data_IF_793234241096
#
_entry.id   IF_793234241096
#
_cell.length_a   1.000
_cell.length_b   1.000
_cell.length_c   1.000
_cell.angle_alpha   90.00
_cell.angle_beta   90.00
_cell.angle_gamma   90.00
#
_symmetry.space_group_name_H-M   'P 1'
#
loop_
_entity.id
_entity.type
_entity.pdbx_description
1 polymer ?
#
# COMPACT_ATOMS: atom_id res chain seq x y z
N UNK A 1 -13.39 44.19 32.02
CA UNK A 1 -12.37 44.69 30.61
C UNK A 1 -12.40 43.02 29.75
N UNK A 2 -13.33 42.35 29.38
CA UNK A 2 -13.19 41.36 28.44
C UNK A 2 -12.53 41.27 27.42
N UNK A 3 -11.00 40.93 26.98
CA UNK A 3 -10.06 41.18 25.60
C UNK A 3 -10.17 39.57 25.44
N UNK A 4 -11.07 39.36 24.14
CA UNK A 4 -11.14 38.61 23.11
C UNK A 4 -9.76 37.25 22.91
N UNK A 5 -10.68 36.05 23.64
CA UNK A 5 -10.01 34.81 23.02
C UNK A 5 -9.41 35.03 21.52
N UNK A 6 -8.28 35.19 20.81
CA UNK A 6 -8.26 34.76 19.35
C UNK A 6 -8.26 33.68 18.65
N UNK A 7 -9.05 33.70 17.81
CA UNK A 7 -9.76 33.21 17.08
C UNK A 7 -8.50 32.14 16.75
N UNK A 8 -8.16 30.48 16.19
CA UNK A 8 -7.34 29.39 15.62
C UNK A 8 -7.43 29.91 14.27
N UNK A 9 -6.58 31.42 14.01
CA UNK A 9 -6.33 31.46 12.20
C UNK A 9 -5.61 30.29 12.12
N UNK A 10 -5.50 29.56 11.58
CA UNK A 10 -5.01 28.83 10.16
C UNK A 10 -3.51 29.49 9.87
N UNK A 11 -2.77 28.38 10.53
CA UNK A 11 -1.34 28.68 10.01
C UNK A 11 -0.75 27.24 9.01
N UNK A 12 -1.92 27.49 8.04
CA UNK A 12 -1.08 26.29 7.00
C UNK A 12 -0.37 27.46 5.79
N UNK A 13 0.61 27.23 5.91
CA UNK A 13 1.53 27.99 4.80
C UNK A 13 1.62 26.76 3.78
N UNK A 14 1.36 26.97 2.45
CA UNK A 14 1.18 26.23 1.52
C UNK A 14 2.65 25.39 1.20
N UNK A 15 3.17 24.90 2.08
CA UNK A 15 4.20 23.55 2.40
C UNK A 15 4.45 22.70 2.61
N UNK A 16 4.78 21.72 2.63
CA UNK A 16 4.65 20.36 3.66
C UNK A 16 6.09 20.70 5.09
N UNK A 17 5.31 20.43 5.93
CA UNK A 17 6.47 20.32 7.04
C UNK A 17 7.40 19.44 6.98
N UNK A 18 8.64 19.67 6.95
CA UNK A 18 9.96 19.00 7.39
C UNK A 18 9.83 17.11 7.89
N UNK A 19 8.69 17.66 9.07
CA UNK A 19 8.26 15.63 8.91
C UNK A 19 7.28 15.45 7.99
N UNK A 20 6.28 16.24 7.53
CA UNK A 20 5.42 15.18 6.04
C UNK A 20 6.89 14.97 4.88
N UNK A 21 7.79 15.83 4.47
CA UNK A 21 8.86 15.41 4.05
C UNK A 21 9.66 14.28 4.25
N UNK A 22 9.71 14.00 5.37
CA UNK A 22 10.31 12.58 5.93
C UNK A 22 9.74 11.28 5.70
N UNK A 23 8.29 11.81 6.13
CA UNK A 23 7.58 10.43 6.33
C UNK A 23 7.45 10.14 4.39
N UNK A 24 6.69 10.89 3.91
CA UNK A 24 6.60 10.55 2.42
C UNK A 24 8.26 10.04 1.83
N UNK A 25 8.88 11.26 1.89
CA UNK A 25 10.21 10.60 1.47
C UNK A 25 11.03 8.68 1.62
N UNK A 26 10.45 8.66 3.33
CA UNK A 26 11.09 7.52 3.47
C UNK A 26 10.40 6.43 2.79
N UNK A 27 8.57 6.41 2.79
CA UNK A 27 8.01 5.88 1.99
C UNK A 27 8.35 5.72 0.50
N UNK A 28 8.95 6.79 0.01
CA UNK A 28 9.19 6.71 -1.30
C UNK A 28 10.68 5.93 -1.97
N UNK A 29 11.33 5.79 -0.47
CA UNK A 29 12.47 5.23 -0.44
C UNK A 29 12.73 3.86 -0.65
N UNK A 30 11.46 3.01 0.77
CA UNK A 30 11.00 1.66 0.47
C UNK A 30 10.20 1.41 -0.28
N UNK A 31 9.44 2.29 -1.40
CA UNK A 31 9.17 2.07 -2.15
C UNK A 31 9.34 1.61 -3.76
N UNK A 32 11.08 2.47 -3.15
CA UNK A 32 12.06 2.00 -4.37
C UNK A 32 12.52 0.61 -4.58
N UNK A 33 13.02 0.15 -3.16
CA UNK A 33 13.61 -0.67 -2.95
C UNK A 33 12.70 -1.92 -3.39
N UNK A 34 11.77 -1.81 -3.01
CA UNK A 34 10.42 -2.51 -3.29
C UNK A 34 10.14 -2.92 -4.77
N UNK A 35 10.19 -2.05 -5.65
CA UNK A 35 10.23 -1.72 -7.10
C UNK A 35 11.32 -2.40 -7.61
N UNK A 36 12.76 -2.25 -7.19
CA UNK A 36 13.86 -2.60 -7.35
C UNK A 36 13.85 -4.12 -7.22
N UNK A 37 13.18 -4.75 -6.33
CA UNK A 37 13.25 -6.16 -6.25
C UNK A 37 12.32 -7.12 -6.68
N UNK A 38 10.87 -6.39 -7.06
CA UNK A 38 10.07 -6.90 -7.88
C UNK A 38 10.57 -7.28 -9.18
N UNK A 39 11.81 -6.11 -9.76
CA UNK A 39 12.53 -6.54 -10.95
C UNK A 39 13.72 -7.35 -10.86
N UNK A 40 14.24 -7.64 -9.79
CA UNK A 40 15.11 -8.51 -9.27
C UNK A 40 14.62 -10.27 -9.61
N UNK A 41 13.55 -10.14 -8.36
CA UNK A 41 12.75 -11.20 -8.36
C UNK A 41 12.35 -12.15 -9.08
N UNK A 42 11.69 -11.37 -10.58
CA UNK A 42 11.24 -11.57 -11.72
C UNK A 42 12.16 -12.44 -12.78
N UNK A 43 13.32 -12.15 -12.41
CA UNK A 43 14.29 -13.19 -12.90
C UNK A 43 14.81 -14.29 -12.38
N UNK A 44 14.24 -14.44 -10.99
CA UNK A 44 14.21 -15.86 -9.99
C UNK A 44 13.43 -16.57 -9.90
N UNK A 45 13.46 -17.83 -9.55
CA UNK A 45 12.50 -18.78 -9.32
C UNK A 45 11.13 -18.17 -8.25
N UNK A 46 11.99 -17.45 -6.85
CA UNK A 46 10.54 -16.67 -6.11
C UNK A 46 9.36 -16.04 -7.33
N UNK A 47 9.55 -15.65 -8.35
CA UNK A 47 8.03 -15.36 -9.63
C UNK A 47 7.34 -16.13 -9.65
N UNK A 48 7.76 -17.97 -9.64
CA UNK A 48 6.34 -18.64 -10.04
C UNK A 48 5.72 -19.25 -8.53
N UNK A 49 6.66 -18.88 -7.20
CA UNK A 49 5.74 -18.69 -5.91
C UNK A 49 4.26 -18.05 -6.07
N UNK A 50 3.96 -17.28 -6.70
CA UNK A 50 2.52 -16.73 -7.62
C UNK A 50 2.06 -18.16 -7.96
N UNK A 51 2.27 -18.87 -9.15
CA UNK A 51 1.37 -20.03 -9.34
C UNK A 51 1.22 -20.92 -8.50
N UNK A 52 1.97 -21.23 -7.61
CA UNK A 52 1.73 -22.29 -6.43
C UNK A 52 0.63 -21.76 -5.41
N UNK A 53 0.67 -20.28 -4.76
CA UNK A 53 -0.17 -19.69 -4.05
C UNK A 53 -1.47 -19.41 -4.72
N UNK A 54 -1.49 -19.17 -5.92
CA UNK A 54 -2.71 -18.34 -6.41
C UNK A 54 -3.82 -19.57 -7.54
N UNK A 55 -2.86 -20.78 -7.29
CA UNK A 55 -3.44 -22.32 -8.11
C UNK A 55 -4.72 -22.20 -6.86
N UNK A 56 -5.54 -22.24 -6.12
CA UNK A 56 -6.78 -21.62 -5.28
C UNK A 56 -6.00 -20.07 -4.94
N UNK A 57 -7.26 -18.82 -5.49
CA UNK A 57 -6.83 -17.77 -5.54
C UNK A 57 -6.60 -16.89 -3.40
N UNK A 58 -7.65 -17.87 -2.75
CA UNK A 58 -7.92 -17.72 -1.69
C UNK A 58 -6.39 -18.04 -0.47
N UNK A 59 -5.71 -18.84 -0.87
CA UNK A 59 -4.32 -19.39 -0.31
C UNK A 59 -3.62 -18.33 -0.35
N UNK A 60 -3.01 -17.24 -2.08
CA UNK A 60 -2.62 -16.67 -1.89
C UNK A 60 -2.75 -15.02 -1.29
N UNK A 61 -4.07 -14.92 -1.39
CA UNK A 61 -4.69 -13.57 -0.63
C UNK A 61 -4.30 -13.87 0.71
N UNK A 62 -4.63 -15.20 1.44
CA UNK A 62 -3.90 -15.39 2.91
C UNK A 62 -2.99 -15.23 3.29
N UNK A 63 -1.90 -16.19 2.75
CA UNK A 63 -0.39 -16.06 2.73
C UNK A 63 0.29 -14.46 2.48
N UNK A 64 -0.21 -13.83 1.38
CA UNK A 64 0.49 -12.47 1.29
C UNK A 64 -0.55 -11.68 2.56
N UNK A 65 -1.84 -11.45 2.73
CA UNK A 65 -2.31 -11.04 4.13
C UNK A 65 -1.68 -11.02 5.03
N UNK A 66 -1.39 -12.41 5.36
CA UNK A 66 -0.80 -12.94 6.61
C UNK A 66 0.60 -12.33 6.99
N UNK A 67 1.40 -12.31 5.52
CA UNK A 67 2.78 -11.67 5.44
C UNK A 67 2.73 -10.35 5.79
N UNK A 68 1.96 -9.94 5.26
CA UNK A 68 1.59 -8.13 5.17
C UNK A 68 1.40 -7.51 6.67
N UNK A 69 0.25 -8.04 6.99
CA UNK A 69 -0.46 -8.02 8.36
C UNK A 69 0.82 -8.17 9.89
N UNK A 70 2.05 -9.59 9.55
CA UNK A 70 2.61 -10.01 10.61
C UNK A 70 3.72 -8.80 10.10
N UNK A 71 4.12 -8.30 8.96
CA UNK A 71 5.48 -7.54 8.78
C UNK A 71 5.19 -6.48 9.08
N UNK A 72 3.85 -5.35 9.48
CA UNK A 72 3.73 -4.27 10.10
C UNK A 72 3.56 -4.35 11.16
N UNK A 73 2.49 -5.47 12.07
CA UNK A 73 2.84 -5.75 13.54
C UNK A 73 4.18 -5.87 13.75
N UNK A 74 5.52 -6.52 13.39
CA UNK A 74 6.51 -7.12 13.88
C UNK A 74 7.05 -5.26 13.64
N UNK A 75 6.95 -4.60 12.44
CA UNK A 75 7.61 -3.12 12.32
C UNK A 75 7.56 -2.20 13.54
N UNK A 76 5.95 -1.97 13.19
CA UNK A 76 5.39 -1.41 14.13
C UNK A 76 5.81 -1.32 15.86
N UNK A 77 5.81 -2.65 15.99
CA UNK A 77 6.23 -2.97 16.93
C UNK A 77 7.72 -2.41 17.45
N UNK A 78 8.00 -2.57 16.79
CA UNK A 78 10.03 -2.46 17.20
C UNK A 78 10.06 -0.94 17.13
N UNK A 79 9.47 -0.13 16.13
CA UNK A 79 9.38 1.16 16.37
C UNK A 79 8.74 1.80 17.54
N UNK A 80 7.76 1.26 17.80
CA UNK A 80 7.14 1.49 19.31
C UNK A 80 7.78 1.31 20.47
N UNK A 81 8.65 0.12 20.48
CA UNK A 81 9.73 0.13 21.50
C UNK A 81 10.71 0.37 21.88
N UNK A 82 11.22 1.63 20.57
CA UNK A 82 12.32 1.49 20.39
C UNK A 82 13.75 0.61 19.67
N UNK A 83 13.45 -0.70 19.49
CA UNK A 83 14.31 -1.41 19.05
C UNK A 83 14.14 -1.97 17.22
N UNK A 84 15.08 -0.55 16.83
CA UNK A 84 15.16 -0.92 15.06
C UNK A 84 15.57 -2.30 14.60
N UNK A 85 15.71 -3.02 15.05
CA UNK A 85 16.39 -4.34 15.31
C UNK A 85 14.96 -5.23 14.29
N UNK A 86 14.14 -5.41 15.57
CA UNK A 86 12.36 -5.78 15.29
C UNK A 86 11.88 -4.90 14.44
N UNK A 87 11.96 -3.46 14.20
CA UNK A 87 11.45 -2.78 12.87
C UNK A 87 12.08 -3.08 11.37
N UNK A 88 13.39 -3.24 11.42
CA UNK A 88 13.95 -3.82 10.60
C UNK A 88 13.71 -5.28 10.21
N UNK A 89 13.42 -6.14 10.69
CA UNK A 89 13.05 -7.43 10.39
C UNK A 89 11.30 -6.93 10.16
N UNK A 90 10.93 -6.27 10.43
CA UNK A 90 9.24 -6.44 9.87
C UNK A 90 9.03 -5.44 8.86
N UNK A 91 9.65 -4.59 8.56
CA UNK A 91 10.35 -4.11 7.15
C UNK A 91 11.22 -4.94 6.02
N UNK A 92 11.84 -5.79 6.30
CA UNK A 92 12.38 -6.87 5.57
C UNK A 92 11.03 -7.49 5.18
N UNK A 93 9.87 -8.12 5.89
CA UNK A 93 9.02 -8.90 5.61
C UNK A 93 8.35 -8.60 4.69
N UNK A 94 7.77 -7.20 4.92
CA UNK A 94 6.77 -6.37 4.05
C UNK A 94 7.26 -6.39 2.60
N UNK A 95 9.04 -5.83 2.67
CA UNK A 95 9.16 -5.65 1.36
C UNK A 95 9.61 -6.99 0.88
N UNK A 96 9.91 -8.60 1.61
CA UNK A 96 9.41 -9.19 0.36
C UNK A 96 8.59 -9.88 -0.13
N UNK A 97 7.15 -9.57 1.03
CA UNK A 97 6.10 -9.91 0.92
C UNK A 97 5.98 -9.05 -0.48
N UNK A 98 6.03 -8.06 -0.73
CA UNK A 98 5.19 -7.00 -1.89
C UNK A 98 6.34 -7.54 -3.14
N UNK A 99 7.48 -7.33 -2.67
CA UNK A 99 8.24 -7.47 -3.59
C UNK A 99 8.24 -9.09 -4.79
N UNK A 100 7.94 -10.00 -3.73
CA UNK A 100 8.00 -11.07 -4.62
C UNK A 100 6.04 -11.84 -4.89
N UNK A 101 5.18 -10.98 -4.44
CA UNK A 101 4.11 -10.66 -5.26
C UNK A 101 4.11 -9.88 -6.74
N UNK A 102 4.92 -8.99 -6.94
CA UNK A 102 5.17 -8.23 -7.68
C UNK A 102 5.45 -8.93 -8.71
N UNK A 103 6.99 -9.37 -8.62
CA UNK A 103 7.74 -10.16 -9.11
C UNK A 103 7.21 -11.54 -9.58
N UNK A 104 6.46 -12.03 -9.36
CA UNK A 104 4.66 -13.16 -9.90
C UNK A 104 3.81 -12.36 -10.94
N UNK A 105 3.87 -11.03 -10.65
CA UNK A 105 2.77 -10.35 -11.63
C UNK A 105 3.39 -10.06 -12.67
N UNK A 106 4.59 -9.39 -12.64
CA UNK A 106 5.82 -8.84 -14.02
C UNK A 106 6.07 -10.05 -14.76
N UNK A 107 6.45 -11.53 -13.71
CA UNK A 107 7.19 -12.57 -15.02
C UNK A 107 6.60 -12.86 -16.10
N UNK A 108 5.08 -12.70 -16.05
CA UNK A 108 3.97 -13.08 -17.50
C UNK A 108 4.78 -12.01 -18.37
N UNK A 109 5.45 -10.79 -18.49
CA UNK A 109 6.18 -10.27 -19.13
C UNK A 109 7.34 -10.99 -20.11
N UNK A 110 8.05 -10.44 -21.04
CA UNK A 110 9.55 -10.20 -21.24
C UNK A 110 10.09 -8.97 -20.63
N UNK A 111 11.58 -9.60 -20.42
CA UNK A 111 12.42 -8.75 -19.59
C UNK A 111 12.32 -7.13 -20.00
N UNK A 112 12.91 -6.80 -21.26
CA UNK A 112 12.07 -5.77 -21.94
C UNK A 112 11.11 -5.08 -21.75
N UNK A 113 10.15 -5.46 -21.66
CA UNK A 113 9.01 -4.68 -21.40
C UNK A 113 8.35 -4.60 -19.45
N UNK A 114 9.26 -5.24 -18.68
CA UNK A 114 8.80 -5.35 -17.26
C UNK A 114 9.29 -4.01 -16.93
N UNK A 115 10.09 -3.14 -17.29
CA UNK A 115 10.82 -1.92 -17.06
C UNK A 115 9.83 -1.20 -17.37
N UNK A 116 9.18 -1.24 -18.34
CA UNK A 116 8.39 0.26 -18.85
C UNK A 116 6.61 -0.50 -18.01
N UNK A 117 6.42 -1.29 -17.70
CA UNK A 117 4.94 -1.95 -16.79
C UNK A 117 5.58 -1.72 -15.66
N UNK A 118 7.00 -1.78 -14.73
CA UNK A 118 6.68 -0.78 -13.29
C UNK A 118 7.04 0.77 -13.47
N UNK A 119 6.90 1.22 -14.59
CA UNK A 119 7.24 2.87 -14.65
C UNK A 119 5.94 3.09 -14.80
N UNK A 120 5.04 2.52 -15.66
CA UNK A 120 3.85 2.77 -15.42
C UNK A 120 2.83 2.74 -14.31
N UNK A 121 3.05 1.63 -13.92
CA UNK A 121 2.30 1.92 -12.51
C UNK A 121 3.02 2.06 -11.41
N UNK A 122 4.05 2.72 -11.46
CA UNK A 122 4.78 4.25 -10.74
C UNK A 122 3.73 5.39 -11.05
N UNK A 123 4.07 5.83 -12.14
CA UNK A 123 2.90 6.77 -12.25
C UNK A 123 1.84 7.15 -11.96
N UNK A 124 1.08 5.99 -12.56
CA UNK A 124 -0.22 5.56 -12.02
C UNK A 124 -0.52 5.58 -10.35
N UNK A 125 0.20 4.70 -9.44
CA UNK A 125 -0.12 5.33 -8.07
C UNK A 125 0.47 6.72 -7.96
N UNK A 126 1.30 7.23 -8.31
CA UNK A 126 1.74 8.37 -7.88
C UNK A 126 0.82 9.34 -8.04
N UNK A 127 -0.24 9.29 -9.26
CA UNK A 127 -1.12 10.15 -9.96
C UNK A 127 -2.37 9.66 -8.68
N UNK A 128 -2.81 8.86 -8.17
CA UNK A 128 -3.51 8.19 -7.47
C UNK A 128 -3.32 8.39 -5.73
N UNK A 129 -2.14 8.54 -5.35
CA UNK A 129 -1.41 9.13 -4.14
C UNK A 129 -1.78 10.61 -4.02
N UNK A 130 -1.51 11.56 -5.10
CA UNK A 130 -1.48 12.90 -5.21
C UNK A 130 -2.83 12.97 -5.43
N UNK A 131 -3.99 12.27 -5.98
CA UNK A 131 -5.36 13.07 -6.04
C UNK A 131 -5.67 12.58 -4.47
N UNK A 132 -5.73 11.81 -3.70
CA UNK A 132 -6.54 10.90 -2.71
C UNK A 132 -5.53 12.32 -1.68
N UNK A 133 -3.91 12.55 -1.73
CA UNK A 133 -3.62 13.65 -0.83
C UNK A 133 -4.08 14.68 -0.83
N UNK A 134 -4.30 15.46 -2.62
CA UNK A 134 -4.87 16.41 -2.83
C UNK A 134 -6.72 16.63 -2.02
N UNK A 135 -6.97 15.38 -2.05
CA UNK A 135 -8.68 15.65 -1.64
C UNK A 135 -8.62 15.27 -0.08
N UNK A 136 -7.28 14.72 0.87
CA UNK A 136 -7.73 15.05 2.13
C UNK A 136 -7.09 16.41 2.43
N UNK A 137 -6.04 17.15 2.10
CA UNK A 137 -5.41 18.05 2.36
C UNK A 137 -6.13 19.46 1.70
N UNK A 138 -7.03 19.14 0.64
CA UNK A 138 -8.02 20.26 0.82
C UNK A 138 -9.55 20.19 1.41
N UNK A 139 -9.85 19.18 2.51
CA UNK A 139 -10.98 19.28 3.47
C UNK A 139 -10.68 19.63 4.46
N UNK A 140 -11.34 20.27 5.32
CA UNK A 140 -10.83 20.45 7.05
C UNK A 140 -11.93 19.35 8.09
N UNK A 141 -12.28 18.01 7.08
CA UNK A 141 -12.70 17.17 8.08
C UNK A 141 -11.65 16.09 8.22
N UNK A 142 -12.21 15.52 9.61
CA UNK A 142 -11.84 14.00 9.61
C UNK A 142 -11.89 12.72 8.88
N UNK A 143 -10.84 12.23 8.95
CA UNK A 143 -11.02 11.18 8.47
C UNK A 143 -10.73 9.31 8.57
N UNK A 144 -10.80 9.27 10.10
CA UNK A 144 -10.51 8.72 10.80
C UNK A 144 -11.31 6.64 10.44
N UNK A 145 -12.09 7.46 10.33
CA UNK A 145 -13.18 6.19 9.32
C UNK A 145 -12.96 5.63 8.75
N UNK A 146 -12.13 5.92 7.40
CA UNK A 146 -11.46 5.25 5.84
C UNK A 146 -10.70 4.12 6.81
N UNK A 147 -10.27 4.22 7.97
CA UNK A 147 -9.32 2.75 8.24
C UNK A 147 -10.48 1.64 8.62
N UNK A 148 -11.62 1.86 9.22
CA UNK A 148 -12.25 1.09 9.48
C UNK A 148 -13.06 0.55 8.29
N UNK A 149 -13.35 1.62 7.08
CA UNK A 149 -13.92 0.93 5.69
C UNK A 149 -12.90 0.55 5.21
N UNK A 150 -11.46 0.47 4.94
CA UNK A 150 -10.75 -0.12 4.88
C UNK A 150 -10.62 -1.69 5.48
N UNK A 151 -10.46 -2.15 6.64
CA UNK A 151 -10.58 -2.98 7.08
C UNK A 151 -12.06 -3.79 6.74
N UNK A 152 -12.76 -3.32 6.66
CA UNK A 152 -14.63 -3.87 6.15
C UNK A 152 -14.07 -4.04 4.46
N UNK A 153 -13.59 -3.34 3.85
CA UNK A 153 -13.11 -3.72 2.71
C UNK A 153 -12.60 -5.01 2.58
N UNK A 154 -11.05 -4.65 3.05
CA UNK A 154 -10.07 -6.05 3.26
C UNK A 154 -10.94 -7.60 3.50
N UNK A 155 -11.30 -7.47 4.82
CA UNK A 155 -12.42 -9.00 5.29
C UNK A 155 -13.29 -8.93 4.30
N UNK A 156 -14.06 -8.34 3.64
CA UNK A 156 -15.28 -8.64 2.74
C UNK A 156 -14.66 -8.84 1.80
N UNK A 157 -13.70 -8.30 1.30
CA UNK A 157 -12.60 -8.86 -0.10
C UNK A 157 -11.77 -10.14 0.43
N UNK A 158 -11.77 -10.63 1.12
CA UNK A 158 -10.86 -11.75 1.35
C UNK A 158 -12.16 -13.06 1.26
N UNK A 159 -13.72 -12.56 2.27
CA UNK A 159 -14.77 -13.40 2.12
C UNK A 159 -15.45 -13.49 0.39
N UNK A 160 -15.18 -13.07 0.07
CA UNK A 160 -15.95 -12.63 -1.28
C UNK A 160 -14.60 -13.24 -2.32
N UNK A 161 -13.50 -13.50 -2.17
CA UNK A 161 -12.19 -14.35 -2.40
C UNK A 161 -12.97 -15.66 -2.61
N UNK A 162 -12.83 -16.31 -1.12
CA UNK A 162 -13.17 -17.23 -0.77
C UNK A 162 -14.36 -17.99 -1.20
N UNK A 163 -15.30 -17.56 -1.51
CA UNK A 163 -16.64 -18.09 -1.93
C UNK A 163 -16.19 -17.95 -4.07
N UNK A 164 -15.87 -17.12 -4.41
CA UNK A 164 -15.11 -16.87 -5.91
C UNK A 164 -14.09 -17.84 -6.01
N UNK A 165 -13.57 -18.30 -5.28
CA UNK A 165 -12.32 -19.44 -5.23
C UNK A 165 -13.38 -21.17 -5.25
N UNK A 166 -14.46 -21.39 -4.42
CA UNK A 166 -14.87 -22.29 -4.84
C UNK A 166 -16.48 -22.90 -5.45
N UNK A 167 -16.81 -21.22 -5.44
CA UNK A 167 -18.37 -21.18 -5.50
C UNK A 167 -18.88 -20.36 -7.38
N UNK A 168 -18.19 -19.17 -6.91
CA UNK A 168 -18.86 -18.61 -7.81
C UNK A 168 -17.47 -17.92 -9.21
N UNK A 169 -16.79 -17.70 -10.01
CA UNK A 169 -15.28 -17.22 -9.99
C UNK A 169 -15.67 -15.94 -10.87
N UNK A 170 -16.68 -14.98 -10.89
CA UNK A 170 -16.02 -14.16 -11.04
C UNK A 170 -17.07 -13.19 -9.81
N UNK A 171 -17.21 -14.05 -8.72
CA UNK A 171 -16.80 -12.92 -7.30
C UNK A 171 -15.20 -12.91 -6.75
N UNK A 172 -14.29 -13.27 -8.07
CA UNK A 172 -12.80 -13.24 -7.71
C UNK A 172 -12.87 -11.30 -8.29
N UNK A 173 -13.10 -11.08 -9.22
CA UNK A 173 -13.41 -9.69 -9.51
C UNK A 173 -13.66 -8.59 -8.60
N UNK A 174 -14.56 -8.90 -8.09
CA UNK A 174 -15.48 -8.10 -6.97
C UNK A 174 -14.44 -8.01 -5.53
N UNK A 175 -13.85 -8.80 -5.43
CA UNK A 175 -12.46 -9.21 -4.65
C UNK A 175 -11.29 -8.51 -4.98
N UNK A 176 -11.02 -8.28 -5.88
CA UNK A 176 -10.25 -8.05 -6.03
C UNK A 176 -10.36 -6.09 -6.08
N UNK A 177 -11.84 -5.98 -6.32
CA UNK A 177 -12.32 -4.68 -6.31
C UNK A 177 -12.26 -3.70 -5.06
N UNK A 178 -12.68 -4.77 -3.85
CA UNK A 178 -12.71 -4.38 -2.30
C UNK A 178 -11.38 -4.48 -1.67
N UNK A 179 -9.99 -5.87 -2.33
CA UNK A 179 -9.37 -5.25 -1.77
C UNK A 179 -8.46 -4.24 -2.07
N UNK A 180 -8.43 -4.25 -3.48
CA UNK A 180 -8.18 -2.44 -3.83
C UNK A 180 -8.76 -1.17 -3.82
N UNK A 181 -10.11 -1.59 -2.97
CA UNK A 181 -10.63 0.03 -2.37
C UNK A 181 -10.37 0.17 -0.57
N UNK A 182 -9.92 -1.00 -0.44
CA UNK A 182 -9.28 -1.30 1.23
C UNK A 182 -7.62 -0.15 1.24
N UNK A 183 -7.35 -0.35 0.60
CA UNK A 183 -5.66 0.30 0.06
C UNK A 183 -5.81 1.91 -0.58
N UNK A 184 -6.92 1.62 -0.89
CA UNK A 184 -7.07 3.31 -1.42
C UNK A 184 -7.55 3.92 0.13
N UNK A 185 -8.83 3.47 0.53
CA UNK A 185 -8.99 4.53 1.60
C UNK A 185 -8.04 3.87 2.63
N UNK A 186 -7.42 2.94 2.98
CA UNK A 186 -5.84 2.73 3.79
C UNK A 186 -5.21 3.94 3.28
N UNK A 187 -4.79 4.03 2.19
CA UNK A 187 -4.19 5.28 1.67
C UNK A 187 -4.35 6.52 2.33
N UNK A 188 -5.56 6.94 2.23
CA UNK A 188 -6.56 7.98 2.56
C UNK A 188 -6.46 7.94 3.82
N UNK A 189 -6.64 7.19 4.86
CA UNK A 189 -6.25 7.10 6.13
C UNK A 189 -5.04 7.73 6.66
N UNK A 190 -3.80 6.97 6.06
CA UNK A 190 -2.69 7.53 6.66
C UNK A 190 -2.16 8.64 6.15
N UNK A 191 -2.26 9.10 4.99
CA UNK A 191 -2.15 10.29 4.54
C UNK A 191 -3.17 11.50 5.50
N UNK A 192 -4.04 11.50 6.40
CA UNK A 192 -5.11 11.70 6.82
C UNK A 192 -4.13 12.06 8.64
N UNK A 193 -3.77 10.11 9.06
CA UNK A 193 -2.86 10.32 10.03
C UNK A 193 -1.63 11.21 10.19
N UNK A 194 -0.70 11.36 9.23
CA UNK A 194 0.10 12.36 8.63
C UNK A 194 0.08 13.73 8.82
N UNK A 195 -1.24 14.30 8.43
CA UNK A 195 -1.79 15.65 8.39
C UNK A 195 -1.64 16.06 9.62
N UNK A 196 -2.83 15.36 10.41
CA UNK A 196 -3.48 15.61 11.77
C UNK A 196 -3.05 15.18 13.01
N UNK A 197 -1.78 14.24 12.71
CA UNK A 197 -1.88 13.31 14.04
C UNK A 197 -0.04 13.89 13.98
N UNK A 198 0.45 14.95 14.29
CA UNK A 198 1.83 15.42 14.14
C UNK A 198 2.47 14.84 15.42
N UNK A 199 2.20 14.60 16.63
CA UNK A 199 2.69 13.71 17.44
C UNK A 199 3.22 12.70 17.63
N UNK A 200 2.48 11.90 16.32
CA UNK A 200 3.08 10.79 16.48
C UNK A 200 4.37 10.15 15.67
N UNK A 201 4.98 9.11 15.83
CA UNK A 201 6.60 8.56 15.32
C UNK A 201 6.54 8.53 14.12
N UNK A 202 7.59 9.17 13.44
CA UNK A 202 7.99 9.30 11.86
C UNK A 202 8.00 8.03 11.28
N UNK A 203 8.85 7.38 12.22
CA UNK A 203 9.02 5.92 11.91
C UNK A 203 7.45 5.31 11.48
N UNK A 204 6.96 5.19 12.45
CA UNK A 204 5.28 4.25 12.19
C UNK A 204 4.30 4.95 10.81
N UNK A 205 4.46 6.18 10.97
CA UNK A 205 4.44 6.79 9.95
C UNK A 205 4.68 6.92 8.75
N UNK A 206 5.82 6.80 8.15
CA UNK A 206 6.60 6.27 7.23
C UNK A 206 6.34 4.93 6.81
N UNK A 207 5.87 3.40 7.86
CA UNK A 207 5.58 1.98 7.29
C UNK A 207 4.18 1.81 7.11
N UNK A 208 3.55 2.55 7.76
CA UNK A 208 1.35 2.93 7.35
C UNK A 208 1.74 3.06 5.85
N UNK A 209 2.22 4.43 5.78
CA UNK A 209 2.37 5.25 4.24
C UNK A 209 2.79 4.47 3.17
N UNK A 210 3.91 3.53 3.64
CA UNK A 210 4.66 2.79 2.83
C UNK A 210 3.58 1.48 2.41
N UNK A 211 3.11 1.22 3.24
CA UNK A 211 2.48 0.17 3.25
C UNK A 211 0.78 0.24 2.28
N UNK A 212 0.38 1.26 2.72
CA UNK A 212 -0.70 1.45 2.07
C UNK A 212 0.12 1.87 0.34
N UNK A 213 1.15 2.32 -0.03
CA UNK A 213 1.61 3.12 -1.47
C UNK A 213 1.67 1.55 -2.35
N UNK A 214 2.20 0.76 -1.28
CA UNK A 214 2.77 -0.66 -2.00
C UNK A 214 1.13 -1.42 -2.21
N UNK A 215 0.40 -1.54 -1.41
CA UNK A 215 -0.76 -1.95 -1.66
C UNK A 215 -1.65 -1.43 -2.58
N UNK A 216 -1.55 0.02 -3.34
CA UNK A 216 -2.55 -0.14 -4.26
C UNK A 216 -1.35 -0.30 -5.58
N UNK A 217 -0.17 0.08 -5.47
CA UNK A 217 0.92 -0.18 -6.55
C UNK A 217 0.60 -1.61 -7.20
N UNK A 218 0.92 -2.72 -6.35
CA UNK A 218 0.83 -4.02 -6.57
C UNK A 218 -0.66 -3.81 -7.07
N UNK A 219 -1.72 -3.68 -6.97
CA UNK A 219 -2.95 -3.58 -7.71
C UNK A 219 -3.14 -2.89 -8.80
N UNK A 220 -2.77 -1.43 -9.13
CA UNK A 220 -2.15 -1.18 -10.03
C UNK A 220 -1.85 -2.22 -11.06
N UNK A 221 -0.45 -2.87 -10.80
CA UNK A 221 0.78 -3.57 -10.75
C UNK A 221 -0.82 -4.56 -12.42
N UNK A 222 -1.57 -5.14 -11.55
CA UNK A 222 -2.06 -6.21 -12.31
C UNK A 222 -3.30 -5.81 -13.39
N UNK A 223 -3.60 -4.73 -13.46
CA UNK A 223 -4.57 -3.32 -14.34
C UNK A 223 -3.73 -3.43 -15.29
N UNK A 224 -2.32 -3.08 -15.00
CA UNK A 224 -1.52 -2.67 -15.79
C UNK A 224 -0.97 -3.82 -16.99
N UNK A 225 -0.54 -5.09 -15.71
CA UNK A 225 -0.51 -5.92 -16.48
C UNK A 225 -1.89 -6.41 -17.76
N UNK A 226 -2.97 -6.76 -16.70
CA UNK A 226 -4.09 -7.24 -17.55
C UNK A 226 -4.23 -6.37 -18.94
N UNK A 227 -4.26 -4.96 -19.13
CA UNK A 227 -4.40 -4.26 -20.15
C UNK A 227 -3.35 -4.56 -21.15
N UNK A 228 -1.74 -4.61 -20.89
CA UNK A 228 -0.90 -5.02 -21.49
C UNK A 228 -1.07 -6.52 -22.60
N UNK A 229 -1.02 -7.52 -21.56
CA UNK A 229 -2.12 -8.82 -22.20
C UNK A 229 -2.94 -8.88 -22.71
N UNK A 230 -3.76 -7.55 -22.89
CA UNK A 230 -4.88 -7.66 -23.64
C UNK A 230 -4.76 -7.18 -25.33
N UNK A 231 -3.62 -6.70 -25.50
CA UNK A 231 -3.15 -5.95 -26.76
C UNK A 231 -1.97 -7.05 -27.61
N UNK A 232 -2.11 -8.35 -26.92
CA UNK A 232 -0.79 -9.29 -27.48
C UNK A 232 -2.46 -9.99 -28.36
#
# INVERSE_FOLDING_TARGET
MSSFETPHETGRGFGLSSREVQVIGGATGLMAITVALMYVFAATPLAVVNDYLFAFPIVGVLVYGAAIMGGELIAERGVTNGDMGVAFIGMVVLQLAFGIFGAGIISFVPQETQLLVLGITAVVTALLTALISGYIYARSKTFEHWGQFANYAFLGGIGVILVGTFVLQVLLLVGFVLIFLGFLLRLGYEIWQVRDRRNASVGLQTIGVYIAVAGVFVHVLQLVMRYVLSQE
#
